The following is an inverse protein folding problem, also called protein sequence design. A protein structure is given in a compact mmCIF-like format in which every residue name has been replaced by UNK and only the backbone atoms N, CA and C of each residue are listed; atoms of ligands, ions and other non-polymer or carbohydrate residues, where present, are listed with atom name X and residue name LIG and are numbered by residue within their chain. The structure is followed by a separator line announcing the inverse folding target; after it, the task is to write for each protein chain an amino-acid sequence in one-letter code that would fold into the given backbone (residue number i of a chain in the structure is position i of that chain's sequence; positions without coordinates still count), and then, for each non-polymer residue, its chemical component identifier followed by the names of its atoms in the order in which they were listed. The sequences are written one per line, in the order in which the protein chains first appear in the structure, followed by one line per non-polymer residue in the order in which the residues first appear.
data_IF_053428933209
#
_entry.id   IF_053428933209
#
_cell.length_a   1.000
_cell.length_b   1.000
_cell.length_c   1.000
_cell.angle_alpha   90.00
_cell.angle_beta   90.00
_cell.angle_gamma   90.00
#
_symmetry.space_group_name_H-M   'P 1'
#
loop_
_entity.id
_entity.type
_entity.pdbx_description
1 polymer ?
#
# COMPACT_ATOMS: atom_id res chain seq x y z
N UNK A 1 14.48 21.34 5.29
CA UNK A 1 14.33 20.17 6.53
C UNK A 1 13.40 20.54 7.36
N UNK A 2 11.89 19.63 7.48
CA UNK A 2 10.61 19.53 7.71
C UNK A 2 11.01 18.82 8.63
N UNK A 3 10.93 19.20 10.40
CA UNK A 3 10.64 18.29 11.52
C UNK A 3 9.54 17.41 11.70
N UNK A 4 10.07 16.38 11.59
CA UNK A 4 8.78 14.77 12.32
C UNK A 4 8.51 15.76 13.59
N UNK A 5 7.02 16.11 13.62
CA UNK A 5 6.92 16.05 15.03
C UNK A 5 6.02 14.83 15.47
N UNK A 6 6.56 14.19 16.54
CA UNK A 6 6.05 13.31 17.55
C UNK A 6 5.47 13.57 18.29
N UNK A 7 4.10 13.46 18.20
CA UNK A 7 3.11 13.70 19.26
C UNK A 7 3.54 12.99 20.38
N UNK A 8 3.59 13.09 22.04
CA UNK A 8 4.16 12.48 23.09
C UNK A 8 2.23 12.10 23.30
N UNK A 9 2.19 10.50 23.93
CA UNK A 9 1.10 9.89 24.38
C UNK A 9 0.67 10.26 25.30
N UNK A 10 -0.29 11.23 25.89
CA UNK A 10 -0.86 11.96 26.88
C UNK A 10 -2.05 10.79 27.82
N UNK A 11 -1.25 10.16 29.02
CA UNK A 11 -1.90 9.62 29.79
C UNK A 11 -2.98 10.19 30.38
N UNK A 12 -4.35 10.07 30.04
CA UNK A 12 -6.04 10.64 30.91
C UNK A 12 -5.76 9.61 32.27
N UNK A 13 -5.50 9.85 33.26
CA UNK A 13 -6.60 9.16 34.33
C UNK A 13 -8.31 9.72 34.83
N UNK A 14 -8.93 9.30 34.21
CA UNK A 14 -9.80 9.57 34.86
C UNK A 14 -10.67 9.22 36.36
N UNK A 15 -10.50 10.28 37.23
CA UNK A 15 -11.14 9.91 38.26
C UNK A 15 -12.51 9.66 38.32
N UNK A 16 -13.07 8.35 38.64
CA UNK A 16 -14.32 7.91 39.15
C UNK A 16 -14.32 7.87 40.45
N UNK A 17 -15.05 8.52 41.38
CA UNK A 17 -15.24 8.81 42.64
C UNK A 17 -15.01 7.90 43.82
N UNK A 18 -15.21 7.81 44.57
CA UNK A 18 -14.72 6.94 46.12
C UNK A 18 -15.22 5.73 46.38
N UNK A 19 -15.76 4.39 45.50
CA UNK A 19 -16.31 3.37 45.39
C UNK A 19 -16.25 2.87 44.40
N UNK A 20 -15.16 2.86 43.74
CA UNK A 20 -14.66 1.39 42.69
C UNK A 20 -12.75 0.99 42.33
N UNK A 21 -13.08 0.00 42.57
CA UNK A 21 -11.29 -1.23 42.38
C UNK A 21 -11.15 -0.15 41.18
N UNK A 22 -9.57 0.44 41.17
CA UNK A 22 -8.90 0.41 39.69
C UNK A 22 -9.23 -0.25 38.98
N UNK A 23 -10.59 0.08 38.35
CA UNK A 23 -10.29 -0.64 36.88
C UNK A 23 -9.49 0.26 35.83
N UNK A 24 -8.37 0.04 35.60
CA UNK A 24 -7.62 0.27 34.54
C UNK A 24 -7.98 0.37 33.38
N UNK A 25 -9.15 1.08 32.48
CA UNK A 25 -9.53 0.93 31.29
C UNK A 25 -8.87 1.74 30.56
N UNK A 26 -7.56 0.44 30.01
CA UNK A 26 -6.90 0.55 28.70
C UNK A 26 -7.66 0.72 27.42
N UNK A 27 -7.76 2.17 27.21
CA UNK A 27 -8.47 2.56 26.29
C UNK A 27 -7.26 1.95 25.07
N UNK A 28 -7.70 1.18 24.57
CA UNK A 28 -6.65 1.36 22.83
C UNK A 28 -7.20 2.25 22.22
N UNK A 29 -6.41 2.91 22.26
CA UNK A 29 -6.24 4.15 21.08
C UNK A 29 -6.19 3.44 19.67
N UNK A 30 -7.07 3.38 19.14
CA UNK A 30 -7.15 2.89 17.76
C UNK A 30 -5.82 3.59 17.05
N UNK A 31 -4.56 2.74 16.79
CA UNK A 31 -3.46 3.87 16.33
C UNK A 31 -3.93 3.93 15.08
N UNK A 32 -4.31 5.46 14.41
CA UNK A 32 -4.46 5.74 13.01
C UNK A 32 -3.13 4.86 12.23
N UNK A 33 -3.99 4.34 11.41
CA UNK A 33 -2.92 3.58 10.54
C UNK A 33 -1.62 4.56 9.94
N UNK A 34 0.16 3.47 10.76
CA UNK A 34 1.01 5.03 10.39
C UNK A 34 0.66 4.66 9.19
N UNK A 35 1.13 6.26 8.52
CA UNK A 35 1.26 6.43 7.37
C UNK A 35 2.81 6.27 6.97
N UNK A 36 2.26 4.97 5.78
CA UNK A 36 3.51 3.92 5.15
C UNK A 36 4.49 5.03 4.40
N UNK A 37 3.82 5.93 3.47
CA UNK A 37 4.34 6.59 3.20
C UNK A 37 4.40 7.90 3.54
N UNK A 38 5.22 8.93 2.71
CA UNK A 38 5.62 10.08 2.91
C UNK A 38 4.26 10.75 1.85
N UNK A 39 3.76 11.78 2.06
CA UNK A 39 2.88 12.53 1.25
C UNK A 39 3.84 13.26 0.03
N UNK A 40 3.64 12.82 -1.22
CA UNK A 40 4.36 12.76 -2.26
C UNK A 40 2.98 12.99 -2.94
N UNK A 41 3.05 13.54 -4.85
CA UNK A 41 2.42 14.04 -5.58
C UNK A 41 1.89 12.47 -6.29
N UNK A 42 1.33 11.82 -5.21
CA UNK A 42 1.13 10.46 -5.46
C UNK A 42 -0.50 10.24 -5.44
N UNK A 43 -1.24 9.14 -5.97
CA UNK A 43 -2.08 8.76 -5.25
C UNK A 43 -2.03 7.82 -5.18
N UNK A 44 -3.38 7.50 -3.45
CA UNK A 44 -3.72 6.12 -3.07
C UNK A 44 -4.76 5.46 -3.91
N UNK A 45 -4.70 4.37 -4.08
CA UNK A 45 -5.25 2.83 -4.66
C UNK A 45 -5.35 2.07 -4.24
N UNK A 46 -6.79 1.27 -4.21
CA UNK A 46 -6.74 -0.09 -3.40
C UNK A 46 -6.23 -1.38 -4.38
N UNK A 47 -6.09 -2.09 -3.94
CA UNK A 47 -5.61 -3.36 -4.86
C UNK A 47 -6.73 -3.70 -5.92
N UNK A 48 -8.27 -3.33 -4.81
CA UNK A 48 -9.30 -4.06 -6.41
C UNK A 48 -9.45 -3.42 -6.86
N UNK A 49 -9.29 -1.83 -6.71
CA UNK A 49 -9.27 -0.89 -7.83
C UNK A 49 -8.11 -0.58 -8.92
N UNK A 50 -7.13 -1.27 -8.73
CA UNK A 50 -5.79 -1.59 -9.33
C UNK A 50 -6.32 -2.82 -10.49
N UNK A 51 -6.77 -3.42 -9.99
CA UNK A 51 -7.21 -4.66 -10.95
C UNK A 51 -8.30 -4.28 -11.94
N UNK A 52 -9.58 -3.64 -11.56
CA UNK A 52 -10.48 -3.11 -12.28
C UNK A 52 -9.84 -2.07 -13.27
N UNK A 53 -8.71 -1.12 -12.94
CA UNK A 53 -8.40 -0.29 -13.56
C UNK A 53 -7.77 -0.22 -14.78
N UNK A 54 -6.66 -1.19 -14.42
CA UNK A 54 -5.25 -1.50 -15.51
C UNK A 54 -5.94 -2.64 -15.99
N UNK A 55 -5.45 -2.21 -17.61
CA UNK A 55 -5.66 -3.50 -18.44
C UNK A 55 -4.12 -3.82 -18.59
N UNK A 56 -3.45 -4.30 -18.70
CA UNK A 56 -1.59 -4.09 -18.59
C UNK A 56 -1.61 -5.03 -19.97
N UNK A 57 -0.85 -4.37 -21.00
CA UNK A 57 -0.32 -5.35 -22.11
C UNK A 57 0.64 -6.69 -21.49
N UNK A 58 -0.27 -7.81 -21.62
CA UNK A 58 0.77 -9.13 -21.65
C UNK A 58 2.20 -9.04 -22.37
N UNK A 59 2.27 -8.02 -23.15
CA UNK A 59 3.88 -7.72 -24.28
C UNK A 59 4.53 -6.43 -23.21
N UNK A 60 5.44 -6.21 -23.16
CA UNK A 60 5.74 -5.22 -23.81
C UNK A 60 7.38 -5.69 -24.27
N UNK A 61 7.83 -4.48 -25.58
CA UNK A 61 9.41 -5.07 -26.28
C UNK A 61 9.63 -6.55 -26.31
N UNK A 62 8.54 -7.29 -26.96
CA UNK A 62 8.25 -9.10 -26.94
C UNK A 62 8.78 -9.87 -25.50
N UNK A 63 9.06 -8.94 -24.44
CA UNK A 63 8.88 -9.51 -23.08
C UNK A 63 7.16 -9.87 -22.69
N UNK A 64 7.36 -10.66 -22.01
CA UNK A 64 6.11 -11.33 -21.15
C UNK A 64 6.75 -9.85 -19.28
N UNK A 65 5.04 -9.22 -19.50
CA UNK A 65 4.86 -8.53 -18.46
C UNK A 65 3.96 -9.25 -17.30
N UNK A 66 4.21 -8.92 -15.90
CA UNK A 66 3.44 -9.31 -14.80
C UNK A 66 2.52 -7.81 -15.00
N UNK A 67 1.36 -8.17 -14.88
CA UNK A 67 -0.04 -7.33 -14.00
C UNK A 67 1.22 -6.93 -12.32
N UNK A 68 0.51 -5.50 -12.28
CA UNK A 68 1.22 -5.12 -10.61
C UNK A 68 0.73 -5.56 -10.09
N UNK A 69 -1.34 -6.15 -10.16
CA UNK A 69 -1.59 -6.30 -9.20
C UNK A 69 -1.39 -7.74 -8.92
N UNK A 70 -1.05 -8.83 -9.83
CA UNK A 70 -0.34 -10.11 -10.03
C UNK A 70 1.15 -10.11 -8.78
N UNK A 71 1.53 -8.89 -9.36
CA UNK A 71 3.78 -9.08 -8.38
C UNK A 71 2.51 -9.05 -7.14
N UNK A 72 2.12 -8.10 -6.52
CA UNK A 72 1.67 -7.09 -5.19
C UNK A 72 1.06 -8.09 -4.56
N UNK A 73 -0.04 -9.29 -5.14
CA UNK A 73 -0.50 -10.54 -4.53
C UNK A 73 0.72 -11.29 -3.96
N UNK A 74 1.33 -11.76 -5.15
CA UNK A 74 2.26 -12.73 -4.94
C UNK A 74 3.83 -12.17 -3.93
N UNK A 75 3.66 -11.10 -3.64
CA UNK A 75 4.91 -10.75 -2.73
C UNK A 75 4.32 -10.84 -1.56
N UNK A 76 2.67 -10.54 -1.40
CA UNK A 76 1.61 -10.58 -0.20
C UNK A 76 1.78 -12.15 0.58
N UNK A 77 1.81 -12.73 -0.75
CA UNK A 77 1.42 -14.04 -0.26
C UNK A 77 2.93 -14.80 0.29
N UNK A 78 3.91 -15.06 -0.26
CA UNK A 78 5.13 -14.55 0.30
C UNK A 78 5.73 -14.38 1.76
N UNK A 79 4.77 -12.95 1.46
CA UNK A 79 5.33 -12.50 3.35
C UNK A 79 4.40 -13.56 4.67
N UNK A 80 3.40 -13.55 3.73
CA UNK A 80 2.39 -14.34 4.38
C UNK A 80 2.62 -15.73 4.95
N UNK A 81 3.73 -16.12 3.72
CA UNK A 81 4.43 -17.71 4.34
C UNK A 81 5.81 -17.33 4.99
N UNK A 82 6.34 -16.54 4.53
CA UNK A 82 7.46 -16.41 5.63
C UNK A 82 7.79 -15.73 6.80
N UNK A 83 6.31 -15.17 6.97
CA UNK A 83 6.19 -14.62 8.33
C UNK A 83 4.69 -15.57 9.04
N UNK A 84 4.84 -16.85 8.81
CA UNK A 84 3.85 -17.76 9.37
C UNK A 84 3.02 -17.30 10.51
N UNK A 85 1.95 -16.81 10.98
CA UNK A 85 2.30 -16.82 12.76
C UNK A 85 1.81 -15.17 12.92
N UNK A 86 2.64 -14.30 11.67
CA UNK A 86 1.93 -13.10 11.91
C UNK A 86 1.55 -12.44 11.42
N UNK A 87 0.60 -11.41 11.61
CA UNK A 87 -0.41 -10.69 11.11
C UNK A 87 0.57 -9.33 10.05
N UNK A 88 0.57 -9.84 8.62
CA UNK A 88 0.54 -8.82 7.36
C UNK A 88 -0.72 -8.09 7.21
N UNK A 89 -0.57 -6.97 7.12
CA UNK A 89 -1.71 -5.90 6.65
C UNK A 89 -1.39 -5.68 5.23
N UNK A 90 -2.63 -5.34 4.96
CA UNK A 90 -3.32 -4.89 3.45
C UNK A 90 -2.37 -3.55 3.10
N UNK A 91 -1.83 -3.94 1.99
CA UNK A 91 -0.98 -3.30 1.21
C UNK A 91 -1.37 -1.34 1.00
N UNK A 92 -0.46 -0.61 1.45
CA UNK A 92 -0.95 0.89 1.44
C UNK A 92 0.11 0.76 -0.44
N UNK A 93 -0.68 1.22 -1.33
CA UNK A 93 -0.35 1.35 -3.02
C UNK A 93 -0.39 2.70 -2.56
N UNK A 94 0.41 3.62 -3.90
CA UNK A 94 0.85 4.61 -4.24
C UNK A 94 0.97 4.64 -6.10
N UNK A 95 0.50 5.20 -6.30
CA UNK A 95 0.51 5.03 -7.99
C UNK A 95 0.87 6.79 -8.44
N UNK A 96 1.31 6.76 -9.68
CA UNK A 96 1.77 7.83 -10.87
C UNK A 96 0.51 8.38 -11.47
N UNK A 97 1.20 8.88 -12.51
CA UNK A 97 0.01 9.50 -13.87
C UNK A 97 -0.24 7.89 -14.30
N UNK A 98 -1.42 8.05 -15.00
CA UNK A 98 -2.05 6.85 -15.77
C UNK A 98 -1.21 7.09 -17.42
N UNK A 99 -0.70 6.14 -18.00
CA UNK A 99 -0.27 5.85 -19.17
C UNK A 99 -1.27 5.14 -19.57
N UNK A 100 -1.86 5.45 -21.08
CA UNK A 100 -3.10 4.82 -21.78
C UNK A 100 -2.04 4.37 -23.35
N UNK A 101 -2.32 3.39 -23.61
CA UNK A 101 -1.56 2.95 -24.69
C UNK A 101 -2.74 1.99 -25.57
N UNK A 102 -2.29 1.09 -26.36
CA UNK A 102 -3.13 0.40 -27.19
C UNK A 102 -2.53 -1.11 -27.38
N UNK A 103 -3.16 -1.90 -27.99
CA UNK A 103 -2.77 -3.31 -28.14
C UNK A 103 -1.90 -3.53 -29.50
N UNK A 104 -0.98 -4.04 -29.41
CA UNK A 104 -0.13 -4.43 -30.84
C UNK A 104 -1.28 -4.30 -32.43
N UNK A 105 -2.32 -4.92 -32.14
CA UNK A 105 -2.75 -5.17 -33.09
C UNK A 105 -3.67 -4.12 -33.61
N UNK A 106 -4.26 -3.27 -32.43
CA UNK A 106 -4.47 -1.87 -33.22
C UNK A 106 -3.87 -0.83 -33.24
N UNK A 107 -2.50 -1.38 -33.54
CA UNK A 107 -1.59 0.45 -33.45
C UNK A 107 -1.92 0.91 -34.89
N UNK A 108 -2.49 0.01 -36.05
CA UNK A 108 -3.07 1.42 -37.16
C UNK A 108 -4.24 1.71 -36.93
N UNK A 109 -5.05 1.33 -35.95
CA UNK A 109 -6.31 2.06 -35.64
C UNK A 109 -6.49 3.62 -35.52
N UNK A 110 -7.55 4.45 -35.62
CA UNK A 110 -7.78 5.99 -35.59
C UNK A 110 -8.26 5.20 -33.79
N UNK A 111 -7.92 6.95 -32.80
CA UNK A 111 -8.45 6.37 -31.62
C UNK A 111 -9.98 6.28 -31.83
N UNK A 112 -10.93 6.66 -32.55
CA UNK A 112 -12.36 6.36 -32.30
C UNK A 112 -12.86 4.72 -32.84
N UNK A 113 -12.03 4.09 -33.19
CA UNK A 113 -12.20 3.01 -33.84
C UNK A 113 -11.76 1.78 -32.89
N UNK A 114 -11.20 2.55 -31.82
CA UNK A 114 -10.39 1.23 -30.57
C UNK A 114 -11.88 1.38 -30.35
N UNK A 115 -11.81 -0.11 -30.28
CA UNK A 115 -12.63 -1.36 -29.15
C UNK A 115 -11.91 -1.14 -27.57
N UNK A 116 -12.70 -1.22 -26.77
CA UNK A 116 -11.75 -1.33 -25.25
C UNK A 116 -11.25 -2.53 -24.64
N UNK A 117 -11.29 -3.61 -25.45
CA UNK A 117 -10.39 -4.25 -25.29
C UNK A 117 -9.15 -4.11 -25.99
N UNK A 118 -9.26 -3.11 -26.65
CA UNK A 118 -7.80 -2.71 -27.78
C UNK A 118 -7.00 -1.90 -26.77
N UNK A 119 -7.51 -1.26 -25.71
CA UNK A 119 -7.13 0.24 -24.95
C UNK A 119 -6.09 -0.74 -23.52
N UNK A 120 -4.87 -0.29 -23.36
CA UNK A 120 -4.50 -0.41 -22.37
C UNK A 120 -4.13 0.65 -21.62
N UNK A 121 -4.32 0.47 -20.18
CA UNK A 121 -4.17 1.66 -19.43
C UNK A 121 -3.12 0.85 -18.26
N UNK A 122 -2.41 1.26 -17.65
CA UNK A 122 -1.08 1.06 -16.28
C UNK A 122 -0.67 2.37 -15.72
N UNK A 123 0.02 2.35 -14.61
CA UNK A 123 0.58 3.10 -13.94
C UNK A 123 1.92 3.33 -14.47
N UNK A 124 2.69 4.21 -14.60
CA UNK A 124 3.95 4.47 -15.11
C UNK A 124 4.93 3.96 -13.73
N UNK A 125 4.30 4.63 -12.30
CA UNK A 125 5.12 4.25 -11.26
C UNK A 125 4.41 3.43 -10.25
N UNK A 126 4.31 2.62 -9.57
CA UNK A 126 4.20 2.22 -8.34
C UNK A 126 4.88 1.87 -6.99
N UNK A 127 4.06 2.22 -6.27
CA UNK A 127 4.89 2.03 -4.99
C UNK A 127 4.25 1.25 -4.26
N UNK A 128 3.99 0.04 -3.28
CA UNK A 128 3.48 -0.84 -2.20
C UNK A 128 4.27 -0.70 -0.98
N UNK A 129 3.95 -1.15 0.21
CA UNK A 129 4.14 -1.10 1.36
C UNK A 129 3.42 -2.23 2.42
N UNK A 130 3.99 -3.24 2.99
CA UNK A 130 3.20 -4.39 3.65
C UNK A 130 4.11 -3.49 5.30
N UNK A 131 2.98 -3.63 6.04
CA UNK A 131 3.60 -3.80 7.26
C UNK A 131 3.04 -4.81 7.91
N UNK A 132 3.98 -5.05 9.04
CA UNK A 132 4.02 -6.34 9.85
C UNK A 132 4.18 -5.91 11.63
N UNK A 133 2.66 -5.60 12.13
CA UNK A 133 2.96 -4.65 13.09
C UNK A 133 3.28 -5.88 14.03
N UNK A 134 3.60 -6.62 14.61
CA UNK A 134 3.62 -7.54 15.39
C UNK A 134 5.40 -7.81 15.54
N UNK A 135 5.66 -7.58 14.64
CA UNK A 135 6.94 -7.39 14.44
C UNK A 135 7.87 -6.36 14.90
N UNK A 136 8.33 -5.92 16.29
CA UNK A 136 8.67 -4.61 16.84
C UNK A 136 9.78 -4.45 17.19
N UNK A 137 10.71 -3.66 16.79
CA UNK A 137 12.23 -3.60 17.35
C UNK A 137 12.08 -2.42 17.96
N UNK A 138 12.63 -1.92 19.42
CA UNK A 138 12.81 -0.27 19.81
C UNK A 138 14.38 0.17 19.51
N UNK A 139 14.05 1.17 18.67
CA UNK A 139 15.96 1.97 18.98
C UNK A 139 15.88 3.34 19.45
N UNK A 140 16.79 3.33 20.47
CA UNK A 140 16.77 4.78 20.86
C UNK A 140 15.56 5.28 21.30
N UNK A 141 14.36 4.51 21.88
CA UNK A 141 13.47 4.75 22.39
C UNK A 141 12.36 5.14 21.42
N UNK A 142 12.28 4.77 20.28
CA UNK A 142 11.25 4.52 19.18
C UNK A 142 11.25 2.98 18.93
N UNK A 143 9.53 2.82 18.79
CA UNK A 143 8.90 1.81 18.18
C UNK A 143 9.16 1.68 16.86
N UNK A 144 9.90 0.76 16.20
CA UNK A 144 9.57 0.35 14.97
C UNK A 144 8.68 -1.19 14.43
N UNK A 145 8.19 -0.99 13.42
CA UNK A 145 7.67 -1.96 12.70
C UNK A 145 8.25 -2.50 11.65
N UNK A 146 7.97 -3.81 11.22
CA UNK A 146 8.75 -4.06 10.01
C UNK A 146 7.62 -3.83 8.89
N UNK A 147 8.68 -3.27 8.38
CA UNK A 147 8.14 -2.90 6.68
C UNK A 147 8.50 -3.31 5.26
N UNK A 148 7.93 -4.10 4.87
CA UNK A 148 8.33 -4.46 3.38
C UNK A 148 7.80 -3.76 2.03
N UNK A 149 8.89 -2.59 1.53
CA UNK A 149 8.18 -2.18 0.70
C UNK A 149 8.69 -2.25 -0.58
N UNK A 150 8.40 -2.24 -1.81
CA UNK A 150 8.79 -2.01 -3.18
C UNK A 150 8.71 -1.15 -4.02
N UNK A 151 9.29 -0.78 -5.14
CA UNK A 151 9.10 0.40 -5.98
C UNK A 151 9.28 -0.34 -7.54
N UNK A 152 7.95 -0.46 -8.49
CA UNK A 152 7.73 -0.63 -9.60
C UNK A 152 7.88 0.29 -10.77
N UNK A 153 8.87 0.77 -11.64
CA UNK A 153 8.88 1.51 -12.29
C UNK A 153 8.48 0.41 -14.28
N UNK A 154 8.16 0.78 -14.54
CA UNK A 154 7.55 0.18 -16.53
C UNK A 154 8.15 1.50 -17.19
#
# INVERSE_FOLDING_TARGET
MRNLVIMPTEKRTLNLGEYAEEATIIVEETAKPSVTFLEANTDSITLEELANKCVVPTWANQELTIAHQDFISCVHDAACSFYAGERVNEPDIRVSHIVRGRTPQSLGKKASELLECEKTQFYQRLAFAFTIPTIIETVRGQRLELCILSLIHI
#
